data_IF_086139728959
#
_entry.id   IF_086139728959
#
_cell.length_a   1.000
_cell.length_b   1.000
_cell.length_c   1.000
_cell.angle_alpha   90.00
_cell.angle_beta   90.00
_cell.angle_gamma   90.00
#
_symmetry.space_group_name_H-M   'P 1'
#
loop_
_entity.id
_entity.type
_entity.pdbx_description
1 polymer ?
#
# COMPACT_ATOMS: atom_id res chain seq x y z
N UNK A 1 0.19 -5.22 -8.99
CA UNK A 1 0.97 -5.62 -7.63
C UNK A 1 -0.25 -5.72 -6.44
N UNK A 2 0.21 -6.75 -5.83
CA UNK A 2 -0.62 -6.93 -4.39
C UNK A 2 0.10 -5.67 -3.32
N UNK A 3 -0.77 -4.90 -2.66
CA UNK A 3 0.45 -4.48 -1.74
C UNK A 3 -0.08 -5.21 -0.49
N UNK A 4 1.58 -5.54 0.54
CA UNK A 4 1.68 -5.97 1.40
C UNK A 4 1.42 -5.41 3.03
N UNK A 5 0.36 -6.23 3.76
CA UNK A 5 0.08 -5.05 4.78
C UNK A 5 0.46 -5.88 6.19
N UNK A 6 0.46 -5.21 6.83
CA UNK A 6 1.42 -5.36 8.24
C UNK A 6 0.57 -4.75 9.24
N UNK A 7 -0.10 -5.77 10.19
CA UNK A 7 -0.55 -5.36 11.05
C UNK A 7 0.36 -5.63 12.67
N UNK A 8 0.42 -4.23 12.96
CA UNK A 8 1.23 -4.15 14.13
C UNK A 8 0.92 -4.35 15.48
N UNK A 9 0.70 -5.61 16.32
CA UNK A 9 0.07 -5.97 17.56
C UNK A 9 1.29 -5.17 18.82
N UNK A 10 2.53 -5.12 18.35
CA UNK A 10 3.56 -4.46 19.66
C UNK A 10 2.85 -3.38 19.58
N UNK A 11 3.36 -2.69 20.69
CA UNK A 11 3.40 -3.36 22.27
C UNK A 11 1.61 -3.68 22.65
N UNK A 12 0.82 -3.84 22.18
CA UNK A 12 -0.80 -3.36 22.12
C UNK A 12 -1.44 -5.00 23.15
N UNK A 13 -0.49 -6.04 22.55
CA UNK A 13 -0.91 -7.60 23.77
C UNK A 13 -0.86 -6.50 24.86
N UNK A 14 0.16 -5.86 25.58
CA UNK A 14 0.28 -5.66 26.99
C UNK A 14 1.08 -6.28 27.88
N UNK A 15 2.13 -7.42 27.19
CA UNK A 15 2.84 -8.14 27.98
C UNK A 15 1.85 -9.58 27.64
N UNK A 16 0.68 -10.09 27.67
CA UNK A 16 0.09 -10.90 27.29
C UNK A 16 -0.21 -11.60 26.20
N UNK A 17 0.61 -12.85 26.21
CA UNK A 17 0.83 -13.89 25.20
C UNK A 17 -0.60 -14.49 24.77
N UNK A 18 -1.48 -14.61 25.67
CA UNK A 18 -2.73 -14.88 24.90
C UNK A 18 -3.61 -14.21 24.24
N UNK A 19 -3.43 -12.44 24.82
CA UNK A 19 -3.95 -11.67 24.14
C UNK A 19 -3.47 -11.69 22.64
N UNK A 20 -2.29 -11.69 22.72
CA UNK A 20 -1.49 -11.75 21.76
C UNK A 20 -1.83 -12.92 20.72
N UNK A 21 -1.81 -14.44 20.56
CA UNK A 21 -2.05 -15.20 19.88
C UNK A 21 -3.71 -14.91 19.45
N UNK A 22 -4.49 -14.28 20.20
CA UNK A 22 -5.89 -14.22 19.82
C UNK A 22 -5.73 -13.42 18.42
N UNK A 23 -5.27 -12.09 18.91
CA UNK A 23 -5.03 -10.97 17.86
C UNK A 23 -4.19 -12.09 16.54
N UNK A 24 -3.26 -12.33 16.86
CA UNK A 24 -2.77 -13.19 15.43
C UNK A 24 -4.26 -13.76 14.73
N UNK A 25 -4.39 -14.95 15.25
CA UNK A 25 -5.70 -15.36 15.03
C UNK A 25 -7.28 -15.10 14.08
N UNK A 26 -7.03 -13.96 14.93
CA UNK A 26 -8.33 -12.84 14.31
C UNK A 26 -7.84 -12.34 12.70
N UNK A 27 -6.59 -11.80 12.95
CA UNK A 27 -6.07 -10.72 11.79
C UNK A 27 -5.92 -11.70 10.95
N UNK A 28 -5.55 -13.19 10.89
CA UNK A 28 -5.34 -14.16 10.08
C UNK A 28 -6.58 -14.41 9.05
N UNK A 29 -7.52 -14.20 9.71
CA UNK A 29 -8.78 -14.14 9.45
C UNK A 29 -9.47 -12.93 8.86
N UNK A 30 -8.99 -11.93 8.80
CA UNK A 30 -8.74 -10.60 8.00
C UNK A 30 -8.08 -10.45 6.83
N UNK A 31 -6.89 -11.17 6.66
CA UNK A 31 -6.74 -11.67 5.31
C UNK A 31 -5.46 -10.31 5.63
N UNK A 32 -5.05 -10.15 6.27
CA UNK A 32 -3.66 -9.57 6.45
C UNK A 32 -2.25 -10.38 6.07
N UNK A 33 -0.96 -9.82 5.56
CA UNK A 33 0.01 -10.69 4.84
C UNK A 33 0.69 -10.87 5.97
N UNK A 34 1.38 -10.02 7.24
CA UNK A 34 2.04 -9.98 7.76
C UNK A 34 1.57 -9.62 9.32
N UNK A 35 1.86 -10.23 10.73
CA UNK A 35 1.64 -9.39 11.89
C UNK A 35 2.77 -9.36 12.35
N UNK A 36 3.22 -8.23 12.97
CA UNK A 36 4.29 -7.50 14.03
C UNK A 36 4.61 -7.12 15.07
N UNK A 37 5.62 -7.88 15.57
CA UNK A 37 5.85 -7.50 16.88
C UNK A 37 7.07 -6.41 17.33
N UNK A 38 7.33 -6.66 18.45
CA UNK A 38 8.62 -5.55 18.89
C UNK A 38 9.30 -6.35 20.35
N UNK A 39 10.66 -6.16 19.83
CA UNK A 39 11.30 -7.27 21.69
C UNK A 39 12.82 -6.21 21.58
N UNK A 40 12.60 -6.35 22.80
CA UNK A 40 13.96 -5.53 23.47
C UNK A 40 14.35 -6.27 24.66
N UNK A 41 15.55 -6.10 24.93
CA UNK A 41 15.61 -5.97 26.32
C UNK A 41 15.99 -4.55 27.08
N UNK A 42 14.90 -4.16 28.08
CA UNK A 42 14.52 -3.06 27.86
C UNK A 42 16.13 -1.89 28.79
N UNK A 43 16.87 -2.98 29.32
CA UNK A 43 18.10 -2.46 29.92
C UNK A 43 18.84 -1.99 29.03
N UNK A 44 18.80 -2.91 27.47
CA UNK A 44 19.92 -2.08 26.45
C UNK A 44 19.55 -1.05 25.78
N UNK A 45 18.28 -0.58 25.81
CA UNK A 45 17.36 0.16 25.24
C UNK A 45 17.93 1.61 25.96
N UNK A 46 17.11 1.51 27.49
CA UNK A 46 16.87 2.86 27.96
C UNK A 46 17.92 2.87 29.00
N UNK A 47 18.58 4.68 29.20
CA UNK A 47 19.01 5.02 30.14
C UNK A 47 18.55 5.39 30.86
N UNK A 48 19.16 5.78 32.31
CA UNK A 48 18.92 6.74 33.38
C UNK A 48 17.54 7.74 33.21
N UNK A 49 18.68 8.85 32.06
CA UNK A 49 18.28 10.13 31.36
C UNK A 49 17.31 10.09 30.36
N UNK A 50 16.60 8.61 30.02
CA UNK A 50 15.19 8.81 29.25
C UNK A 50 14.32 9.12 29.48
N UNK A 51 13.23 9.55 28.83
CA UNK A 51 11.97 10.18 29.27
C UNK A 51 10.82 9.85 28.17
N UNK A 52 9.56 9.47 28.88
CA UNK A 52 8.76 9.78 27.63
C UNK A 52 8.05 10.62 27.18
N UNK A 53 8.05 10.73 25.48
CA UNK A 53 7.12 11.53 24.94
C UNK A 53 5.82 12.17 25.72
N UNK A 54 4.90 13.47 25.46
CA UNK A 54 3.80 13.53 25.98
C UNK A 54 2.73 12.85 25.29
N UNK A 55 2.63 12.28 24.30
CA UNK A 55 1.56 11.26 24.19
C UNK A 55 2.14 9.61 25.19
N UNK A 56 3.05 9.24 25.54
CA UNK A 56 3.11 8.51 26.56
C UNK A 56 3.12 8.42 27.43
N UNK A 57 2.95 9.94 27.97
CA UNK A 57 2.89 10.49 29.28
C UNK A 57 1.23 10.13 29.55
N UNK A 58 0.56 10.17 28.69
CA UNK A 58 -1.11 10.80 28.79
C UNK A 58 -1.79 9.27 28.40
N UNK A 59 -1.05 8.33 27.98
CA UNK A 59 -2.04 6.90 27.75
C UNK A 59 -1.03 5.87 27.99
N UNK A 60 -0.13 6.14 28.94
CA UNK A 60 0.61 4.94 29.80
C UNK A 60 0.70 5.52 31.24
N UNK A 61 0.33 4.91 32.43
CA UNK A 61 1.04 5.49 34.41
C UNK A 61 2.01 5.26 34.34
N UNK A 62 3.03 4.29 33.56
CA UNK A 62 4.46 4.28 34.45
C UNK A 62 5.33 4.73 34.19
N UNK A 63 6.36 5.09 34.65
CA UNK A 63 7.10 5.96 36.03
C UNK A 63 7.93 6.66 34.65
N UNK A 64 8.44 5.30 33.83
CA UNK A 64 9.64 5.46 32.88
C UNK A 64 9.27 5.08 32.10
N UNK A 65 10.06 5.34 30.25
CA UNK A 65 9.90 4.13 29.13
C UNK A 65 10.28 3.00 29.70
N UNK A 66 11.55 2.53 30.10
CA UNK A 66 12.37 1.11 31.24
C UNK A 66 11.41 0.55 31.73
N UNK A 67 9.88 0.87 32.48
CA UNK A 67 9.06 0.34 33.31
C UNK A 67 8.17 -0.08 32.44
N UNK A 68 7.69 1.16 31.26
CA UNK A 68 6.37 0.91 30.27
C UNK A 68 7.29 -0.27 29.48
N UNK A 69 8.34 -0.24 28.84
CA UNK A 69 8.77 -1.24 28.29
C UNK A 69 8.87 -2.35 28.90
N UNK A 70 9.15 -2.87 29.85
CA UNK A 70 9.22 -3.94 30.88
C UNK A 70 7.60 -4.80 30.77
N UNK A 71 6.58 -3.90 31.08
CA UNK A 71 5.63 -4.10 31.43
C UNK A 71 4.87 -4.48 30.19
N UNK A 72 5.34 -4.12 29.23
CA UNK A 72 4.66 -4.48 28.19
C UNK A 72 5.43 -5.75 26.60
N UNK A 73 6.52 -6.23 27.23
CA UNK A 73 7.53 -7.55 27.02
C UNK A 73 6.92 -8.55 26.57
N UNK A 74 6.93 -9.29 25.88
CA UNK A 74 6.95 -10.90 25.64
C UNK A 74 8.49 -11.22 25.72
N UNK A 75 8.52 -12.77 26.47
CA UNK A 75 9.65 -13.36 26.65
C UNK A 75 10.02 -13.86 25.32
N UNK A 76 11.28 -14.37 24.91
CA UNK A 76 12.17 -14.60 24.03
C UNK A 76 11.71 -16.06 23.72
N UNK A 77 11.00 -16.85 24.59
CA UNK A 77 9.90 -18.09 24.42
C UNK A 77 8.33 -17.84 24.02
N UNK A 78 8.01 -16.85 24.08
CA UNK A 78 7.27 -16.64 23.43
C UNK A 78 6.74 -15.78 22.29
N UNK A 79 7.96 -15.44 21.50
CA UNK A 79 7.89 -14.76 20.28
C UNK A 79 8.13 -16.15 19.37
N UNK A 80 9.29 -16.92 19.71
CA UNK A 80 8.93 -18.58 19.29
C UNK A 80 7.93 -19.27 19.06
N UNK A 81 6.55 -19.60 20.17
CA UNK A 81 5.69 -19.66 19.96
C UNK A 81 4.25 -18.97 19.06
N UNK A 82 4.73 -16.99 19.16
CA UNK A 82 3.88 -16.47 18.09
C UNK A 82 4.62 -16.44 16.75
N UNK A 83 5.36 -17.12 16.25
CA UNK A 83 5.88 -17.59 15.31
C UNK A 83 5.44 -18.82 14.46
N UNK A 84 5.34 -19.89 15.42
CA UNK A 84 4.73 -21.25 15.06
C UNK A 84 3.22 -20.63 14.61
N UNK A 85 2.78 -20.10 15.87
CA UNK A 85 1.36 -19.43 15.90
C UNK A 85 1.07 -19.06 14.45
N UNK A 86 1.86 -18.06 13.78
CA UNK A 86 1.67 -17.34 12.38
C UNK A 86 1.54 -18.52 11.43
N UNK A 87 2.69 -19.35 11.47
CA UNK A 87 3.22 -19.94 10.23
C UNK A 87 1.80 -20.66 10.49
N UNK A 88 0.94 -21.11 11.69
CA UNK A 88 0.07 -22.29 11.29
C UNK A 88 -1.47 -21.73 10.73
N UNK A 89 -1.44 -20.29 10.86
CA UNK A 89 -2.26 -19.33 10.56
C UNK A 89 -2.30 -18.96 9.05
N UNK A 90 -1.11 -19.38 8.24
CA UNK A 90 -0.40 -18.69 6.82
C UNK A 90 -0.15 -17.09 6.76
N UNK A 91 0.40 -16.63 7.90
CA UNK A 91 0.53 -14.95 8.03
C UNK A 91 2.13 -15.40 8.53
N UNK A 92 2.39 -14.36 7.94
CA UNK A 92 4.24 -13.66 8.21
C UNK A 92 4.37 -13.58 9.10
N UNK A 93 5.34 -13.45 10.31
CA UNK A 93 5.86 -13.29 11.61
C UNK A 93 6.80 -12.30 11.08
N UNK A 94 6.78 -11.23 11.69
CA UNK A 94 7.56 -10.21 11.56
C UNK A 94 7.61 -9.74 12.85
N UNK A 95 8.97 -8.95 13.47
CA UNK A 95 9.55 -8.18 14.82
C UNK A 95 10.74 -7.43 14.41
N UNK A 96 10.49 -6.60 15.33
CA UNK A 96 11.32 -5.36 15.26
C UNK A 96 11.90 -5.75 16.63
N UNK A 97 13.83 -5.95 16.41
CA UNK A 97 14.72 -5.71 17.73
C UNK A 97 15.39 -4.36 17.58
N UNK A 98 15.12 -4.00 18.86
CA UNK A 98 15.45 -2.70 19.24
C UNK A 98 16.97 -2.43 19.77
N UNK A 99 17.74 -3.98 20.01
CA UNK A 99 18.56 -3.76 20.74
C UNK A 99 19.58 -5.07 19.55
N UNK A 100 21.08 -5.01 19.80
CA UNK A 100 21.64 -5.85 19.25
C UNK A 100 21.42 -7.68 19.75
N UNK A 101 21.23 -8.19 20.43
CA UNK A 101 20.31 -8.92 21.39
C UNK A 101 19.59 -9.73 20.98
N UNK A 102 18.60 -8.86 21.21
CA UNK A 102 17.23 -9.44 20.37
C UNK A 102 17.06 -9.58 18.56
N UNK A 103 18.10 -8.39 18.30
CA UNK A 103 18.02 -8.59 16.74
C UNK A 103 18.67 -9.87 16.22
N UNK A 104 19.71 -10.30 16.89
CA UNK A 104 20.59 -11.47 16.73
C UNK A 104 19.61 -12.73 17.18
N UNK A 105 19.11 -12.76 18.24
CA UNK A 105 18.03 -13.54 18.61
C UNK A 105 16.67 -14.30 17.39
N UNK A 106 16.25 -13.35 17.16
CA UNK A 106 14.74 -13.22 16.37
C UNK A 106 15.48 -13.65 14.95
N UNK A 107 17.19 -13.28 14.08
CA UNK A 107 17.71 -13.52 13.03
C UNK A 107 17.67 -15.16 12.62
N UNK A 108 18.56 -15.35 14.47
CA UNK A 108 18.93 -16.89 14.12
C UNK A 108 17.75 -17.67 15.03
N UNK A 109 16.83 -17.75 15.13
CA UNK A 109 15.56 -18.33 15.69
C UNK A 109 14.37 -18.52 15.09
N UNK A 110 14.25 -17.19 14.29
CA UNK A 110 13.03 -17.54 13.65
C UNK A 110 13.06 -16.88 12.07
N UNK A 111 12.27 -17.42 11.49
CA UNK A 111 12.35 -17.30 10.47
C UNK A 111 11.40 -15.79 9.80
N UNK A 112 12.13 -14.96 9.16
CA UNK A 112 11.33 -13.74 8.84
C UNK A 112 11.28 -13.34 7.15
N UNK A 113 10.33 -12.71 6.56
CA UNK A 113 10.53 -12.51 5.30
C UNK A 113 11.26 -10.98 5.17
N UNK A 114 11.42 -10.34 6.18
CA UNK A 114 12.04 -9.18 6.25
C UNK A 114 12.46 -8.54 7.60
N UNK A 115 13.76 -7.93 7.55
CA UNK A 115 14.08 -6.96 9.26
C UNK A 115 12.95 -5.87 8.75
N UNK A 116 12.77 -5.09 10.19
CA UNK A 116 12.06 -4.29 10.58
C UNK A 116 13.22 -3.21 11.34
N UNK A 117 13.46 -2.16 10.79
CA UNK A 117 14.28 -0.80 11.35
C UNK A 117 13.00 -0.13 11.74
N UNK A 118 13.11 0.61 12.82
CA UNK A 118 11.95 1.48 13.18
C UNK A 118 12.51 2.67 13.16
N UNK A 119 11.73 4.17 13.56
CA UNK A 119 12.51 4.89 12.93
C UNK A 119 13.32 6.04 14.43
N UNK A 120 13.47 5.46 15.56
CA UNK A 120 14.35 5.51 16.03
C UNK A 120 15.74 5.25 16.29
N UNK A 121 15.74 3.89 15.42
CA UNK A 121 16.93 2.71 14.81
C UNK A 121 17.59 3.53 13.59
N UNK A 122 17.12 4.44 13.12
CA UNK A 122 17.29 4.97 11.69
C UNK A 122 19.33 5.06 11.44
N UNK A 123 19.76 5.34 12.64
CA UNK A 123 21.21 5.94 12.97
C UNK A 123 21.65 4.74 13.83
N UNK A 124 21.24 3.48 14.06
CA UNK A 124 21.41 2.58 15.01
C UNK A 124 22.98 1.70 14.63
N UNK A 125 24.06 2.29 14.00
CA UNK A 125 25.32 1.86 13.18
C UNK A 125 24.96 0.53 13.44
N UNK A 126 25.50 0.18 14.41
CA UNK A 126 25.90 -1.41 14.73
C UNK A 126 24.53 -2.45 14.06
N UNK A 127 23.32 -2.01 14.27
CA UNK A 127 22.02 -2.58 13.77
C UNK A 127 21.81 -2.83 12.76
N UNK A 128 22.17 -1.53 11.85
CA UNK A 128 22.48 -0.98 10.49
C UNK A 128 23.39 -2.22 9.60
N UNK A 129 24.40 -1.93 10.10
CA UNK A 129 25.74 -2.73 9.58
C UNK A 129 25.15 -4.27 9.70
N UNK A 130 25.13 -4.97 10.91
CA UNK A 130 24.13 -6.49 10.99
C UNK A 130 23.60 -6.61 9.93
N UNK A 131 22.27 -5.86 9.92
CA UNK A 131 21.25 -6.28 9.07
C UNK A 131 21.71 -6.23 7.82
N UNK A 132 23.34 -5.29 7.34
CA UNK A 132 23.71 -4.99 5.40
C UNK A 132 23.86 -6.09 5.91
N UNK A 133 24.83 -7.04 6.02
CA UNK A 133 25.42 -8.19 5.77
C UNK A 133 24.82 -9.34 5.78
N UNK A 134 23.44 -9.55 5.90
CA UNK A 134 22.49 -10.02 5.60
C UNK A 134 22.15 -9.68 3.92
N UNK A 135 21.56 -11.72 3.83
CA UNK A 135 21.05 -11.08 2.39
C UNK A 135 18.86 -11.44 2.57
N UNK A 136 18.38 -10.67 3.59
CA UNK A 136 17.11 -10.58 3.62
C UNK A 136 16.52 -9.11 3.31
N UNK A 137 15.74 -9.07 2.97
CA UNK A 137 14.50 -7.92 2.78
C UNK A 137 14.67 -6.96 4.10
N UNK A 138 14.33 -5.97 3.53
CA UNK A 138 14.75 -4.79 4.85
C UNK A 138 13.27 -3.79 4.95
N UNK A 139 12.84 -3.36 5.83
CA UNK A 139 11.78 -2.20 6.06
C UNK A 139 12.84 -1.17 6.82
N UNK A 140 12.81 -0.41 6.17
CA UNK A 140 13.53 0.99 7.06
C UNK A 140 12.08 2.25 7.14
N UNK A 141 12.16 2.52 8.69
CA UNK A 141 10.55 3.38 8.78
C UNK A 141 11.69 5.08 9.03
N UNK A 142 11.51 5.96 8.40
CA UNK A 142 11.85 6.96 8.50
C UNK A 142 11.47 8.49 9.07
N UNK A 143 10.12 7.75 10.12
CA UNK A 143 9.81 9.43 11.11
C UNK A 143 10.73 10.03 12.17
N UNK A 144 10.56 11.20 12.09
CA UNK A 144 11.94 12.40 12.41
C UNK A 144 12.80 12.22 11.47
N UNK A 145 13.47 11.34 10.39
CA UNK A 145 14.27 11.67 9.66
C UNK A 145 14.73 12.72 9.10
N UNK A 146 15.57 13.27 8.73
CA UNK A 146 16.05 13.96 7.31
C UNK A 146 16.49 13.01 6.01
N UNK A 147 16.31 13.93 4.84
CA UNK A 147 17.14 13.10 3.42
C UNK A 147 18.24 12.74 3.96
N UNK A 148 19.01 13.42 4.35
CA UNK A 148 20.55 12.66 4.89
C UNK A 148 20.71 12.01 5.48
N UNK A 149 20.06 11.52 6.77
CA UNK A 149 19.52 10.33 7.82
C UNK A 149 19.14 9.09 7.11
N UNK A 150 18.37 9.24 6.36
CA UNK A 150 17.79 8.15 5.33
C UNK A 150 18.90 7.59 4.25
N UNK A 151 19.61 8.33 3.78
CA UNK A 151 20.71 8.22 2.56
C UNK A 151 21.99 7.69 3.10
N UNK A 152 21.85 8.29 4.55
CA UNK A 152 23.31 7.15 5.73
C UNK A 152 23.18 6.47 5.50
N UNK A 153 21.54 5.51 6.64
CA UNK A 153 21.20 4.11 6.43
C UNK A 153 21.14 3.93 5.34
N UNK A 154 20.40 3.99 4.07
CA UNK A 154 20.32 3.11 3.21
C UNK A 154 21.73 2.68 2.41
N UNK A 155 22.93 4.05 2.60
CA UNK A 155 24.30 3.47 2.70
C UNK A 155 24.69 2.77 3.74
N UNK A 156 24.40 2.48 4.69
CA UNK A 156 25.06 1.38 5.67
C UNK A 156 24.32 0.03 5.36
N UNK A 157 22.75 0.04 4.97
CA UNK A 157 22.83 -1.44 4.91
C UNK A 157 22.94 -2.23 3.61
N UNK A 158 22.92 -1.14 2.46
CA UNK A 158 23.50 -1.26 1.05
C UNK A 158 22.34 -2.52 0.26
N UNK A 159 22.62 -2.60 -0.94
CA UNK A 159 21.75 -3.43 -1.45
C UNK A 159 19.93 -2.61 -1.75
N UNK A 160 19.87 -1.34 -2.32
CA UNK A 160 19.06 -1.01 -2.41
C UNK A 160 17.75 -1.25 -2.74
N UNK A 161 17.84 -2.42 -3.97
CA UNK A 161 16.69 -3.32 -4.32
C UNK A 161 16.05 -4.16 -3.84
N UNK A 162 16.74 -4.32 -1.90
CA UNK A 162 16.07 -5.39 -0.90
C UNK A 162 15.52 -4.24 -0.05
N UNK A 163 15.36 -2.74 -0.23
CA UNK A 163 15.11 -1.92 0.80
C UNK A 163 13.64 -1.12 0.08
N UNK A 164 12.93 -1.24 1.40
CA UNK A 164 11.53 -1.01 1.24
C UNK A 164 11.37 0.59 2.78
N UNK A 165 11.61 1.75 1.66
CA UNK A 165 11.30 3.08 2.96
C UNK A 165 9.89 3.35 3.30
N UNK A 166 9.86 3.04 4.64
CA UNK A 166 8.65 3.38 4.90
C UNK A 166 8.75 5.09 5.24
N UNK A 167 8.03 5.90 4.62
CA UNK A 167 7.46 6.91 4.83
C UNK A 167 6.39 7.14 5.90
N UNK A 168 6.48 7.16 7.77
CA UNK A 168 5.78 7.52 8.77
C UNK A 168 6.09 8.89 9.11
N UNK A 169 5.10 9.25 10.20
CA UNK A 169 5.14 10.23 11.03
C UNK A 169 5.28 9.86 12.44
N UNK A 170 5.93 10.29 13.34
CA UNK A 170 6.18 9.88 14.87
C UNK A 170 5.44 10.22 15.62
N UNK A 171 4.21 10.52 15.56
CA UNK A 171 3.58 11.38 16.80
C UNK A 171 2.03 10.16 16.46
N UNK A 172 1.37 10.35 17.33
CA UNK A 172 0.02 8.61 17.87
C UNK A 172 -0.52 9.45 18.81
N UNK A 173 -2.07 10.02 18.16
CA UNK A 173 -1.53 9.73 16.87
C UNK A 173 -1.53 10.70 15.73
N UNK A 174 -0.86 10.37 14.55
CA UNK A 174 -0.50 11.71 14.03
C UNK A 174 -1.55 12.35 13.19
N UNK A 175 -1.51 13.76 13.53
CA UNK A 175 -2.57 14.76 12.84
C UNK A 175 -2.57 14.68 10.78
N UNK A 176 -3.67 14.25 10.28
CA UNK A 176 -3.69 14.83 8.62
C UNK A 176 -3.11 15.76 8.13
N UNK A 177 -2.94 16.72 8.71
CA UNK A 177 -2.01 17.99 8.55
C UNK A 177 -0.37 17.77 8.22
N UNK A 178 -0.13 16.92 9.51
CA UNK A 178 1.31 16.62 9.22
C UNK A 178 2.07 15.09 8.15
N UNK A 179 0.96 14.65 7.76
CA UNK A 179 1.60 13.33 7.24
C UNK A 179 1.92 13.60 6.10
N UNK A 180 1.76 14.38 4.93
CA UNK A 180 2.46 14.79 3.91
C UNK A 180 2.85 13.70 2.96
N UNK A 181 2.12 13.15 2.50
CA UNK A 181 2.33 11.63 1.89
C UNK A 181 2.98 11.72 0.38
N UNK A 182 2.96 13.04 0.25
CA UNK A 182 3.82 13.43 -1.33
C UNK A 182 5.37 13.27 -1.09
N UNK A 183 5.62 13.23 0.68
CA UNK A 183 7.11 12.76 0.85
C UNK A 183 7.38 11.44 0.36
N UNK A 184 6.56 10.43 0.50
CA UNK A 184 6.99 9.14 -0.20
C UNK A 184 7.43 9.15 -1.36
N UNK A 185 6.80 9.66 -2.83
CA UNK A 185 7.12 10.46 -3.92
C UNK A 185 8.68 10.60 -4.12
N UNK A 186 8.75 11.49 -3.38
CA UNK A 186 10.40 12.15 -3.15
C UNK A 186 11.09 11.03 -2.84
N UNK A 187 11.13 10.18 -2.00
CA UNK A 187 11.98 9.46 -1.22
C UNK A 187 11.97 8.21 -2.50
N UNK A 188 10.79 7.63 -3.40
CA UNK A 188 11.04 6.82 -4.60
C UNK A 188 11.99 7.32 -5.07
N UNK A 189 12.07 9.01 -5.77
CA UNK A 189 12.45 9.49 -6.92
C UNK A 189 13.83 9.79 -6.35
N UNK A 190 14.32 9.90 -5.31
CA UNK A 190 15.61 10.79 -4.35
C UNK A 190 16.54 9.09 -4.43
N UNK A 191 16.06 8.34 -3.97
CA UNK A 191 16.82 7.41 -3.60
C UNK A 191 16.82 5.87 -4.56
N UNK A 192 15.84 5.71 -5.13
CA UNK A 192 15.55 4.99 -6.27
C UNK A 192 15.19 3.86 -5.59
N UNK A 193 14.77 3.47 -4.31
CA UNK A 193 13.95 2.22 -3.37
C UNK A 193 12.78 1.95 -3.87
N UNK A 194 12.19 0.76 -3.36
CA UNK A 194 11.07 0.49 -2.68
C UNK A 194 10.31 1.81 -1.98
N UNK A 195 9.05 2.30 -1.47
CA UNK A 195 8.29 2.54 -0.79
C UNK A 195 7.30 2.08 -0.30
N UNK A 196 6.94 2.35 1.45
CA UNK A 196 5.80 2.14 1.96
C UNK A 196 4.96 2.77 2.83
N UNK A 197 4.49 3.07 3.27
CA UNK A 197 3.71 4.17 4.62
C UNK A 197 3.28 2.97 5.64
N UNK A 198 4.11 3.34 6.90
CA UNK A 198 3.60 3.06 8.37
C UNK A 198 2.65 4.57 9.02
N UNK A 199 1.43 3.85 9.06
CA UNK A 199 0.54 4.81 9.21
C UNK A 199 -0.34 4.94 11.01
N UNK A 200 -0.01 6.05 11.35
CA UNK A 200 -0.19 6.58 12.88
C UNK A 200 -1.17 7.49 12.85
N UNK A 201 -1.88 7.17 11.48
CA UNK A 201 -3.18 8.20 11.66
C UNK A 201 -4.42 7.64 12.08
N UNK A 202 -5.74 8.13 12.43
CA UNK A 202 -7.03 7.90 12.37
C UNK A 202 -7.52 7.53 11.39
N UNK A 203 -8.07 6.31 11.63
CA UNK A 203 -9.06 5.97 10.01
C UNK A 203 -8.52 5.30 9.30
N UNK A 204 -8.62 5.25 8.02
CA UNK A 204 -7.86 4.52 6.91
C UNK A 204 -7.41 5.36 5.30
N UNK A 205 -7.91 6.47 5.64
CA UNK A 205 -7.68 7.23 4.23
C UNK A 205 -5.94 7.51 3.66
N UNK A 206 -5.81 7.86 4.31
CA UNK A 206 -4.09 7.97 4.80
C UNK A 206 -3.61 6.81 4.05
N UNK A 207 -3.56 5.51 4.48
CA UNK A 207 -2.80 4.68 4.06
C UNK A 207 -3.58 3.81 2.79
N UNK A 208 -4.81 4.13 2.60
CA UNK A 208 -5.63 3.73 1.04
C UNK A 208 -5.11 4.82 0.26
N UNK A 209 -4.75 6.50 0.88
CA UNK A 209 -4.04 7.52 -0.63
C UNK A 209 -2.72 6.70 -0.24
N UNK A 210 -1.73 6.35 0.62
CA UNK A 210 -0.28 5.61 0.47
C UNK A 210 -0.36 4.75 -0.71
N UNK A 211 -1.04 3.73 -1.01
CA UNK A 211 -1.25 2.76 -1.86
C UNK A 211 -1.77 3.29 -2.99
N UNK A 212 -2.53 4.08 -3.17
CA UNK A 212 -2.99 5.06 -4.62
C UNK A 212 -1.89 5.81 -5.60
N UNK A 213 -0.86 6.54 -4.52
CA UNK A 213 0.39 6.86 -4.62
C UNK A 213 1.48 5.82 -5.02
N UNK A 214 1.21 4.49 -4.88
CA UNK A 214 1.98 3.52 -5.09
C UNK A 214 3.03 2.82 -3.79
N UNK A 215 2.53 3.09 -2.73
CA UNK A 215 3.08 2.55 -1.63
C UNK A 215 3.00 0.66 -1.45
N UNK A 216 4.09 -0.13 -1.60
CA UNK A 216 3.92 -1.20 -1.82
C UNK A 216 3.85 -2.24 -0.53
N UNK A 217 3.96 -1.45 0.93
CA UNK A 217 3.94 -1.59 1.99
C UNK A 217 2.98 -0.74 2.92
N UNK A 218 2.08 -1.23 3.56
CA UNK A 218 1.12 -0.41 4.49
C UNK A 218 1.54 -1.67 5.78
N UNK A 219 1.83 -0.26 6.95
CA UNK A 219 2.02 -1.10 8.18
C UNK A 219 1.17 -0.28 9.02
N UNK A 220 -0.13 -0.59 9.88
CA UNK A 220 -0.76 -0.01 10.97
C UNK A 220 -1.15 -0.90 12.26
N UNK A 221 -0.80 0.58 13.50
CA UNK A 221 -0.84 -0.54 14.45
C UNK A 221 -2.82 -0.93 15.02
N UNK A 222 -2.51 -1.91 15.61
CA UNK A 222 -3.91 -3.17 15.50
C UNK A 222 -4.24 -2.94 17.04
N UNK A 223 -5.04 -2.34 17.79
CA UNK A 223 -5.79 -3.31 19.22
C UNK A 223 -7.18 -3.51 19.35
N UNK A 224 -7.78 -4.51 20.63
CA UNK A 224 -8.69 -4.29 21.10
C UNK A 224 -9.63 -3.37 21.62
N UNK A 225 -8.81 -2.31 22.00
CA UNK A 225 -9.62 -1.41 22.55
C UNK A 225 -8.76 -0.15 22.55
N UNK A 226 -9.43 0.76 21.72
CA UNK A 226 -8.47 2.33 21.71
C UNK A 226 -8.56 2.93 23.25
N UNK A 227 -9.12 3.06 24.01
CA UNK A 227 -9.22 3.21 25.47
C UNK A 227 -8.22 2.34 26.48
N UNK A 228 -7.78 1.41 25.99
CA UNK A 228 -6.95 0.46 26.90
C UNK A 228 -5.89 1.33 27.22
N UNK A 229 -5.01 1.25 28.88
CA UNK A 229 -3.92 1.74 29.01
C UNK A 229 -2.26 1.09 27.71
N UNK A 230 -2.12 2.12 27.67
CA UNK A 230 -0.63 1.70 27.26
C UNK A 230 -0.36 2.73 26.00
N UNK A 231 1.13 2.61 25.21
CA UNK A 231 1.31 4.05 24.68
C UNK A 231 0.67 4.33 23.11
N UNK A 232 0.20 2.85 21.85
CA UNK A 232 -0.10 3.02 21.19
C UNK A 232 -1.63 2.93 20.73
N UNK A 233 -2.40 2.22 21.50
CA UNK A 233 -4.21 1.92 21.75
C UNK A 233 -4.71 3.39 21.12
N UNK A 234 -4.55 4.61 21.35
CA UNK A 234 -5.52 5.61 20.84
C UNK A 234 -5.30 5.75 19.47
N UNK A 235 -3.39 5.30 18.84
CA UNK A 235 -3.67 5.29 17.51
C UNK A 235 -3.78 4.44 16.59
N UNK A 236 -4.40 2.96 17.15
CA UNK A 236 -4.13 1.99 16.43
C UNK A 236 -5.79 1.97 15.91
N UNK A 237 -5.82 0.81 14.81
CA UNK A 237 -7.03 0.21 14.27
C UNK A 237 -7.77 -0.79 15.33
N UNK A 238 -8.77 -0.22 15.68
CA UNK A 238 -9.75 -1.85 16.10
C UNK A 238 -9.64 -2.99 14.71
N UNK A 239 -10.20 -4.18 15.44
CA UNK A 239 -9.84 -5.64 14.35
C UNK A 239 -10.82 -5.25 13.43
N UNK A 240 -12.24 -4.46 13.41
CA UNK A 240 -13.29 -4.68 12.30
C UNK A 240 -12.51 -2.95 11.24
N UNK A 241 -11.92 -2.04 12.21
CA UNK A 241 -11.65 -1.00 11.04
C UNK A 241 -10.36 -1.87 10.65
N UNK A 242 -9.59 -2.61 10.75
CA UNK A 242 -8.42 -3.06 10.34
C UNK A 242 -8.83 -4.00 9.49
N UNK A 243 -9.96 -4.80 9.28
CA UNK A 243 -10.72 -5.53 8.23
C UNK A 243 -11.24 -4.52 6.95
N UNK A 244 -11.70 -3.57 7.52
CA UNK A 244 -12.08 -2.82 6.34
C UNK A 244 -11.31 -2.06 6.10
N UNK A 245 -10.19 -1.54 6.12
CA UNK A 245 -8.55 -1.35 5.64
C UNK A 245 -8.42 -2.43 4.75
N UNK A 246 -7.83 -3.42 5.20
CA UNK A 246 -7.46 -4.54 4.41
C UNK A 246 -8.63 -4.89 2.95
N UNK A 247 -9.83 -4.63 3.53
CA UNK A 247 -10.86 -4.94 2.01
C UNK A 247 -10.78 -3.97 1.39
N UNK A 248 -10.12 -2.43 2.06
CA UNK A 248 -10.36 -1.52 0.89
C UNK A 248 -8.88 -1.17 -0.19
N UNK A 249 -7.48 -1.44 0.58
CA UNK A 249 -6.43 -1.61 -0.02
C UNK A 249 -6.60 -2.63 -0.98
N UNK A 250 -7.02 -4.19 -0.58
CA UNK A 250 -7.38 -5.22 -2.03
C UNK A 250 -8.35 -4.75 -3.13
N UNK A 251 -9.34 -3.83 -3.05
CA UNK A 251 -10.11 -2.79 -3.73
C UNK A 251 -9.22 -2.01 -4.59
N UNK A 252 -8.32 -1.32 -3.94
CA UNK A 252 -7.79 -0.29 -4.57
C UNK A 252 -6.43 -0.93 -5.95
N UNK A 253 -5.97 -2.20 -5.14
CA UNK A 253 -4.73 -3.11 -5.87
C UNK A 253 -5.66 -3.25 -7.36
N UNK A 254 -6.80 -3.60 -6.81
CA UNK A 254 -7.58 -4.01 -8.47
C UNK A 254 -7.77 -3.23 -9.66
N UNK A 255 -8.47 -1.75 -8.74
CA UNK A 255 -9.07 -0.53 -9.01
C UNK A 255 -7.00 0.29 -10.29
N UNK A 256 -5.97 -0.14 -9.59
CA UNK A 256 -5.15 0.31 -9.42
C UNK A 256 -4.76 0.02 -11.41
N UNK A 257 -5.37 -1.59 -11.88
CA UNK A 257 -4.76 -2.47 -12.74
C UNK A 257 -3.33 -2.29 -13.16
N UNK A 258 -4.03 -1.78 -14.76
CA UNK A 258 -2.10 -1.48 -15.66
C UNK A 258 -2.81 -0.25 -16.43
N UNK A 259 -1.12 0.41 -16.99
CA UNK A 259 -1.09 1.81 -17.22
C UNK A 259 -1.71 1.29 -19.25
N UNK A 260 -2.17 0.14 -19.41
CA UNK A 260 -2.63 0.47 -20.65
C UNK A 260 -4.12 0.68 -20.87
N UNK A 261 -4.41 0.83 -22.25
CA UNK A 261 -5.57 1.49 -22.11
C UNK A 261 -6.30 0.54 -23.13
N UNK A 262 -6.96 -0.41 -22.24
CA UNK A 262 -7.41 -1.57 -23.05
C UNK A 262 -9.05 -1.77 -22.59
N UNK A 263 -9.79 -1.72 -23.75
CA UNK A 263 -11.50 -2.19 -23.65
C UNK A 263 -11.58 -2.83 -22.93
N UNK A 264 -12.41 -3.33 -22.28
CA UNK A 264 -13.52 -4.86 -21.63
C UNK A 264 -14.47 -5.32 -23.25
N UNK A 265 -15.15 -5.87 -23.25
CA UNK A 265 -15.53 -6.71 -24.10
C UNK A 265 -16.83 -6.08 -24.21
N UNK A 266 -17.20 -5.56 -23.08
CA UNK A 266 -18.59 -4.57 -22.41
C UNK A 266 -18.24 -3.42 -23.03
N UNK A 267 -17.13 -2.76 -22.84
CA UNK A 267 -17.10 -1.35 -23.49
C UNK A 267 -16.52 -1.33 -25.11
N UNK A 268 -16.63 -2.25 -25.63
CA UNK A 268 -16.65 -2.82 -27.27
C UNK A 268 -17.96 -2.68 -27.90
N UNK A 269 -18.54 -2.65 -26.88
CA UNK A 269 -20.12 -3.26 -27.34
C UNK A 269 -20.95 -2.01 -27.23
N UNK A 270 -20.61 -1.32 -26.03
CA UNK A 270 -21.03 -0.11 -25.95
C UNK A 270 -20.53 1.27 -26.96
N UNK A 271 -19.07 0.84 -27.42
CA UNK A 271 -18.24 1.68 -28.50
C UNK A 271 -19.39 1.22 -29.81
N UNK A 272 -19.64 0.20 -30.14
CA UNK A 272 -20.27 0.13 -31.24
C UNK A 272 -22.04 0.70 -30.93
N UNK A 273 -22.39 0.74 -30.21
CA UNK A 273 -24.02 1.31 -29.97
C UNK A 273 -23.95 2.81 -30.02
N UNK A 274 -22.85 3.32 -29.34
CA UNK A 274 -22.91 4.72 -29.00
C UNK A 274 -21.60 5.43 -29.96
N UNK A 275 -20.60 5.25 -30.65
CA UNK A 275 -20.34 6.15 -31.32
C UNK A 275 -20.90 6.42 -32.45
N UNK A 276 -20.41 7.52 -33.28
CA UNK A 276 -21.35 7.50 -34.64
C UNK A 276 -20.70 7.01 -36.23
N UNK A 277 -21.19 6.65 -37.17
CA UNK A 277 -20.70 5.99 -38.36
C UNK A 277 -21.31 7.54 -39.10
N UNK A 278 -20.93 7.50 -40.68
CA UNK A 278 -21.14 8.08 -41.27
C UNK A 278 -22.27 7.57 -41.93
N UNK A 279 -23.63 8.03 -41.82
CA UNK A 279 -25.28 7.59 -42.64
C UNK A 279 -25.51 9.08 -43.73
N UNK A 280 -26.20 8.00 -44.79
CA UNK A 280 -26.99 8.85 -45.99
C UNK A 280 -28.14 10.14 -45.16
N UNK A 281 -28.20 11.32 -46.00
CA UNK A 281 -29.45 12.05 -45.45
C UNK A 281 -30.46 11.59 -46.46
N UNK A 282 -30.11 11.15 -48.10
CA UNK A 282 -31.28 10.74 -48.80
C UNK A 282 -30.99 9.25 -49.47
N UNK A 283 -31.82 8.85 -50.35
CA UNK A 283 -31.30 7.64 -50.76
C UNK A 283 -29.96 8.08 -51.82
N UNK A 284 -29.14 6.83 -52.06
CA UNK A 284 -27.73 7.52 -52.96
C UNK A 284 -28.12 6.08 -54.02
N UNK A 285 -28.18 6.67 -55.35
CA UNK A 285 -27.97 5.02 -56.34
C UNK A 285 -26.18 4.73 -56.91
N UNK A 286 -26.57 3.12 -56.81
CA UNK A 286 -25.49 2.98 -57.66
C UNK A 286 -25.32 3.29 -58.33
N UNK A 287 -23.56 3.75 -58.77
CA UNK A 287 -23.20 4.94 -59.30
C UNK A 287 -22.77 6.18 -59.14
N UNK A 288 -23.68 6.67 -58.38
CA UNK A 288 -23.43 8.14 -57.81
C UNK A 288 -22.16 8.80 -56.77
N UNK A 289 -21.96 9.76 -57.16
CA UNK A 289 -20.44 9.68 -56.39
C UNK A 289 -21.08 10.34 -54.78
N UNK A 290 -20.75 10.15 -53.70
CA UNK A 290 -20.89 11.20 -52.37
C UNK A 290 -20.40 12.06 -52.26
N UNK A 291 -21.62 13.08 -51.77
CA UNK A 291 -21.17 14.41 -52.21
C UNK A 291 -21.28 14.74 -50.21
N UNK A 292 -21.00 15.91 -49.87
CA UNK A 292 -21.13 16.11 -48.33
C UNK A 292 -22.29 16.38 -47.94
N UNK A 293 -22.97 16.87 -48.70
CA UNK A 293 -24.76 17.33 -48.51
C UNK A 293 -25.38 15.97 -48.34
N UNK A 294 -24.64 14.65 -48.85
CA UNK A 294 -25.61 13.67 -48.71
C UNK A 294 -25.32 12.62 -47.54
N UNK A 295 -24.49 13.45 -46.48
CA UNK A 295 -24.07 12.28 -45.23
C UNK A 295 -24.12 13.40 -44.07
N UNK A 296 -25.30 12.37 -42.93
CA UNK A 296 -24.76 13.12 -41.67
C UNK A 296 -23.62 12.45 -40.66
N UNK A 297 -23.55 12.58 -39.58
CA UNK A 297 -22.90 11.52 -38.48
C UNK A 297 -24.20 11.30 -37.23
N UNK A 298 -24.48 10.16 -37.38
CA UNK A 298 -25.97 9.52 -36.66
C UNK A 298 -24.98 8.29 -35.68
N UNK A 299 -25.21 7.66 -34.65
CA UNK A 299 -25.47 6.15 -34.27
C UNK A 299 -25.35 5.11 -34.96
N UNK A 300 -25.31 3.71 -34.91
CA UNK A 300 -24.39 3.35 -34.88
C UNK A 300 -22.98 3.54 -35.15
N UNK A 301 -21.86 2.74 -34.43
CA UNK A 301 -20.63 3.08 -34.57
C UNK A 301 -20.38 1.94 -35.35
N UNK A 302 -20.24 1.40 -36.16
CA UNK A 302 -20.06 -0.27 -37.19
C UNK A 302 -19.71 0.67 -38.59
N UNK A 303 -19.79 1.60 -38.84
CA UNK A 303 -19.30 1.79 -40.44
C UNK A 303 -18.51 2.91 -40.55
N UNK A 304 -18.09 3.57 -41.71
CA UNK A 304 -17.18 4.61 -42.03
C UNK A 304 -16.79 5.36 -40.42
N UNK A 305 -15.66 5.91 -40.12
CA UNK A 305 -15.49 6.67 -38.82
C UNK A 305 -15.48 8.41 -39.28
N UNK A 306 -16.10 9.03 -38.12
CA UNK A 306 -16.97 10.38 -38.41
C UNK A 306 -15.40 11.14 -39.22
N UNK A 307 -14.12 10.77 -38.80
CA UNK A 307 -12.66 10.74 -39.23
C UNK A 307 -12.61 10.82 -40.49
N UNK A 308 -13.27 9.92 -41.13
CA UNK A 308 -13.42 9.16 -42.37
C UNK A 308 -14.07 10.01 -43.42
N UNK A 309 -14.45 11.19 -43.03
CA UNK A 309 -15.61 11.80 -43.90
C UNK A 309 -14.89 12.08 -45.50
N UNK A 310 -13.94 12.54 -45.51
CA UNK A 310 -12.83 13.33 -46.38
C UNK A 310 -12.16 12.56 -47.56
N UNK A 311 -12.19 11.19 -46.99
CA UNK A 311 -11.70 9.67 -47.67
C UNK A 311 -12.88 9.30 -48.32
N UNK A 312 -14.20 9.79 -48.02
CA UNK A 312 -15.81 8.94 -48.71
C UNK A 312 -16.31 9.70 -49.89
N UNK A 313 -15.67 11.16 -49.32
CA UNK A 313 -16.89 12.28 -50.19
C UNK A 313 -15.64 11.84 -51.59
N UNK A 314 -16.86 12.22 -52.44
CA UNK A 314 -16.20 11.84 -53.93
C UNK A 314 -16.04 10.24 -54.37
N UNK A 315 -16.12 9.23 -53.88
CA UNK A 315 -15.92 7.87 -54.04
C UNK A 315 -17.52 7.52 -54.73
N UNK A 316 -17.61 6.43 -55.40
CA UNK A 316 -18.33 6.22 -56.09
C UNK A 316 -19.63 4.74 -55.32
N UNK A 317 -20.85 4.97 -55.61
CA UNK A 317 -21.26 3.88 -54.47
C UNK A 317 -21.31 2.45 -55.57
N UNK A 318 -21.40 1.56 -54.87
CA UNK A 318 -21.65 0.09 -55.57
C UNK A 318 -22.77 -0.56 -55.71
N UNK A 319 -23.62 0.03 -54.80
CA UNK A 319 -25.08 -0.38 -54.54
C UNK A 319 -25.80 1.05 -54.02
N UNK A 320 -26.97 0.39 -53.92
CA UNK A 320 -28.40 1.51 -53.82
C UNK A 320 -28.07 1.88 -52.30
N UNK A 321 -28.01 2.56 -51.54
CA UNK A 321 -28.22 2.85 -50.83
C UNK A 321 -29.25 3.76 -50.10
N UNK A 322 -30.45 3.37 -49.18
CA UNK A 322 -31.82 4.33 -48.78
C UNK A 322 -31.03 5.57 -47.47
N UNK A 323 -32.00 5.94 -47.76
CA UNK A 323 -31.66 7.50 -46.52
C UNK A 323 -31.36 6.51 -45.23
N UNK A 324 -30.87 7.32 -44.19
CA UNK A 324 -30.86 7.17 -42.75
C UNK A 324 -30.17 5.85 -42.71
N UNK A 325 -28.83 5.67 -43.59
CA UNK A 325 -28.05 4.11 -43.44
C UNK A 325 -26.81 4.41 -43.21
N UNK A 326 -26.44 3.50 -42.24
CA UNK A 326 -24.60 3.60 -42.70
C UNK A 326 -24.54 3.27 -43.84
N UNK A 327 -23.31 3.78 -43.94
CA UNK A 327 -22.83 3.76 -45.17
C UNK A 327 -21.10 2.49 -44.94
N UNK A 328 -21.04 1.69 -45.30
CA UNK A 328 -20.24 0.27 -45.16
C UNK A 328 -19.25 0.62 -45.94
N UNK A 329 -17.71 -0.50 -45.56
CA UNK A 329 -16.83 -0.15 -46.68
C UNK A 329 -17.27 -0.56 -47.94
N UNK A 330 -18.40 -2.09 -48.11
CA UNK A 330 -18.59 -2.67 -49.03
C UNK A 330 -19.62 -1.83 -49.94
N UNK A 331 -19.77 -0.62 -49.56
CA UNK A 331 -20.68 0.29 -50.60
C UNK A 331 -20.14 1.48 -51.33
N UNK A 332 -18.82 1.22 -51.31
CA UNK A 332 -18.17 2.19 -51.74
C UNK A 332 -17.04 1.68 -52.67
N UNK A 333 -16.12 2.17 -54.36
CA UNK A 333 -15.56 1.76 -54.93
C UNK A 333 -14.56 2.46 -54.73
#
# INVERSE_FOLDING_TARGET
>A
MKTYIIAEIGPNHNGNLNRAISMVEELAKVGVDAVKFQLAIPENLYSKDSFKPSYQKENDKTVSPLEMSKKNQLSFSDHLKLAEICKNNKVDYLCTGFDMDSLKFLDDNIEMSYFKIPSGEILSVDLLEYIGKRNKKVLLSTGMASYQEIETAINIIGKKDRITVFHCVSNYPAPPSDVNLKVMLEIKARFGVSVGFSDHTLGNDAAIAAVALGAEVIEKHVTYDKDAEGPDHKASATIPEFASLVRSIRNVDLLLGSSEKIFSDKELEIKKAARKSIVTTRQILAGEKIKREDICLKRPGFGFSPLQIDEIIGKTLTKNIESDRVIMIDHIS
#
